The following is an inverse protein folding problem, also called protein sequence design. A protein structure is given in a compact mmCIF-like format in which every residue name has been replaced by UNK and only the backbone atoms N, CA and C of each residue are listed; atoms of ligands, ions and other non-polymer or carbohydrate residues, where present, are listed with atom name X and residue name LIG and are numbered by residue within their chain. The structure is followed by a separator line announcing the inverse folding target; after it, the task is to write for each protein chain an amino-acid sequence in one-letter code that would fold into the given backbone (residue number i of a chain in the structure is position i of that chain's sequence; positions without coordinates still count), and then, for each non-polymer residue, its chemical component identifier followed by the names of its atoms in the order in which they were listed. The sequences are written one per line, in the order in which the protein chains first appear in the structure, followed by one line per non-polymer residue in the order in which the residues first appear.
data_IF_166536070513
#
_entry.id   IF_166536070513
#
_cell.length_a   1.000
_cell.length_b   1.000
_cell.length_c   1.000
_cell.angle_alpha   90.00
_cell.angle_beta   90.00
_cell.angle_gamma   90.00
#
_symmetry.space_group_name_H-M   'P 1'
#
loop_
_entity.id
_entity.type
_entity.pdbx_description
1 polymer ?
#
# COMPACT_ATOMS: atom_id res chain seq x y z
N UNK A 1 -16.44 31.20 -7.33
CA UNK A 1 -16.59 29.78 -7.75
C UNK A 1 -16.46 28.82 -6.57
N UNK A 2 -17.52 28.45 -5.97
CA UNK A 2 -17.17 27.53 -5.28
C UNK A 2 -16.96 26.13 -5.85
N UNK A 3 -15.82 25.42 -5.02
CA UNK A 3 -15.61 24.11 -5.78
C UNK A 3 -16.27 23.00 -5.59
N UNK A 4 -16.94 22.65 -6.56
CA UNK A 4 -18.15 21.30 -6.37
C UNK A 4 -17.37 20.20 -5.42
N UNK A 5 -18.46 20.00 -4.54
CA UNK A 5 -18.10 19.00 -3.57
C UNK A 5 -17.27 17.05 -4.10
N UNK A 6 -17.22 17.35 -5.61
CA UNK A 6 -16.84 15.80 -5.89
C UNK A 6 -15.28 15.72 -6.28
N UNK A 7 -14.15 17.06 -5.72
CA UNK A 7 -13.07 16.57 -6.12
C UNK A 7 -11.90 16.37 -5.22
N UNK A 8 -12.77 15.93 -3.94
CA UNK A 8 -12.14 15.96 -2.75
C UNK A 8 -11.80 14.63 -2.66
N UNK A 9 -10.20 14.40 -2.56
CA UNK A 9 -9.41 13.31 -2.08
C UNK A 9 -9.80 11.89 -0.60
N UNK A 10 -10.46 11.24 -0.70
CA UNK A 10 -11.03 10.46 0.42
C UNK A 10 -10.15 9.65 1.35
N UNK A 11 -9.71 9.99 2.58
CA UNK A 11 -8.60 9.55 3.08
C UNK A 11 -9.69 8.64 3.67
N UNK A 12 -9.30 7.07 3.88
CA UNK A 12 -10.04 6.16 3.86
C UNK A 12 -9.63 5.63 5.32
N UNK A 13 -8.14 5.62 6.07
CA UNK A 13 -7.78 4.88 7.08
C UNK A 13 -6.00 5.85 6.93
N UNK A 14 -5.84 5.89 8.48
CA UNK A 14 -4.45 6.15 8.60
C UNK A 14 -3.86 4.88 9.21
N UNK A 15 -2.68 4.38 8.90
CA UNK A 15 -1.65 3.85 9.26
C UNK A 15 -0.41 4.25 10.07
N UNK A 16 -0.41 3.82 11.49
CA UNK A 16 0.80 5.06 12.59
C UNK A 16 1.79 3.45 12.64
N UNK A 17 2.83 3.45 12.33
CA UNK A 17 4.11 3.10 12.89
C UNK A 17 3.75 2.32 14.28
N UNK A 18 4.10 1.01 15.42
CA UNK A 18 3.83 0.88 16.33
C UNK A 18 4.60 1.34 17.05
N UNK A 19 6.06 1.59 16.81
CA UNK A 19 7.01 1.73 17.62
C UNK A 19 7.75 3.34 17.30
N UNK A 20 7.04 4.27 16.31
CA UNK A 20 7.04 5.23 15.93
C UNK A 20 5.62 5.88 15.79
N UNK A 21 4.53 6.48 16.98
CA UNK A 21 3.88 6.80 16.35
C UNK A 21 3.52 8.20 15.65
N UNK A 22 4.51 9.19 15.57
CA UNK A 22 4.39 10.10 14.94
C UNK A 22 5.24 9.74 13.05
N UNK A 23 5.28 8.41 12.44
CA UNK A 23 4.98 8.07 11.21
C UNK A 23 3.84 7.69 11.24
N UNK A 24 2.78 8.61 10.41
CA UNK A 24 1.75 8.67 9.94
C UNK A 24 1.76 8.16 8.54
N UNK A 25 0.94 7.30 7.82
CA UNK A 25 0.91 7.67 6.53
C UNK A 25 -1.13 7.07 6.37
N UNK A 26 -1.36 8.07 5.12
CA UNK A 26 -3.09 7.94 5.07
C UNK A 26 -3.24 6.90 3.67
N UNK A 27 -3.99 6.65 3.70
CA UNK A 27 -4.92 5.61 2.46
C UNK A 27 -5.76 6.26 1.81
N UNK A 28 -5.63 6.87 0.81
CA UNK A 28 -6.57 7.71 -0.28
C UNK A 28 -7.21 7.15 -1.12
N UNK A 29 -8.89 7.60 -1.51
CA UNK A 29 -8.81 7.27 -2.91
C UNK A 29 -8.65 8.59 -4.06
N UNK A 30 -7.98 7.95 -4.94
CA UNK A 30 -8.53 9.44 -6.08
C UNK A 30 -10.00 9.18 -6.71
N UNK A 31 -10.50 10.14 -6.76
CA UNK A 31 -12.03 10.09 -7.55
C UNK A 31 -11.92 10.03 -8.58
N UNK A 32 -10.60 10.13 -9.76
CA UNK A 32 -10.52 9.84 -10.71
C UNK A 32 -9.63 8.54 -11.30
N UNK A 33 -9.61 8.15 -10.57
CA UNK A 33 -8.43 6.34 -10.91
C UNK A 33 -8.64 5.39 -10.00
N UNK A 34 -8.58 4.15 -10.60
CA UNK A 34 -9.55 2.72 -10.33
C UNK A 34 -8.79 2.23 -8.84
N UNK A 35 -8.14 3.13 -7.98
CA UNK A 35 -7.48 2.80 -6.78
C UNK A 35 -7.54 3.74 -5.91
N UNK A 36 -6.76 2.91 -4.95
CA UNK A 36 -6.40 3.77 -3.54
C UNK A 36 -4.57 3.81 -3.71
N UNK A 37 -4.11 4.91 -2.90
CA UNK A 37 -2.84 5.11 -3.15
C UNK A 37 -2.76 5.39 -1.58
N UNK A 38 -1.20 5.63 -1.17
CA UNK A 38 -0.58 6.24 0.30
C UNK A 38 -0.48 7.43 0.10
N UNK A 39 -0.63 8.33 1.15
CA UNK A 39 0.62 9.63 1.06
C UNK A 39 1.13 9.42 2.61
N UNK A 40 2.27 9.87 2.68
CA UNK A 40 3.41 10.09 3.44
C UNK A 40 4.78 9.66 3.02
N UNK A 41 4.68 8.36 2.21
CA UNK A 41 6.08 7.17 2.56
C UNK A 41 7.23 8.50 2.05
N UNK A 42 7.00 8.96 0.58
CA UNK A 42 7.51 10.20 0.09
C UNK A 42 8.18 11.29 1.44
N UNK A 43 7.41 11.76 2.04
CA UNK A 43 7.78 12.68 3.04
C UNK A 43 8.61 12.26 4.09
N UNK A 44 8.16 10.81 5.09
CA UNK A 44 9.04 10.36 5.81
C UNK A 44 10.04 9.68 5.55
N UNK A 45 10.00 8.96 4.10
CA UNK A 45 11.03 7.79 4.22
C UNK A 45 11.77 8.20 2.83
N UNK A 46 11.51 9.15 2.23
CA UNK A 46 11.82 9.92 1.11
C UNK A 46 11.77 8.42 0.03
N UNK A 47 10.84 7.41 0.22
CA UNK A 47 10.12 6.60 -1.01
C UNK A 47 9.29 6.54 -1.85
N UNK A 48 8.73 6.36 -3.29
CA UNK A 48 7.68 6.65 -3.83
C UNK A 48 6.29 5.49 -2.71
N UNK A 49 5.57 6.61 -3.69
CA UNK A 49 4.25 6.09 -2.56
C UNK A 49 3.64 4.86 -3.41
N UNK A 50 3.11 3.88 -2.45
CA UNK A 50 2.48 2.87 -3.52
C UNK A 50 0.99 2.90 -3.58
N UNK A 51 0.24 2.45 -4.90
CA UNK A 51 -0.89 2.28 -5.32
C UNK A 51 -0.95 0.71 -4.96
N UNK A 52 -2.66 0.63 -4.38
CA UNK A 52 -3.25 -0.42 -4.26
C UNK A 52 -3.53 -0.96 -5.37
N UNK A 53 -3.61 -2.12 -6.11
CA UNK A 53 -4.41 -2.15 -7.41
C UNK A 53 -5.79 -3.12 -6.99
N UNK A 54 -6.77 -2.91 -7.02
CA UNK A 54 -7.87 -3.22 -6.54
C UNK A 54 -8.86 -3.74 -7.36
N UNK A 55 -8.46 -3.69 -8.43
CA UNK A 55 -8.90 -4.68 -9.52
C UNK A 55 -9.74 -6.19 -9.58
N UNK A 56 -8.98 -6.60 -8.27
CA UNK A 56 -9.88 -7.92 -8.28
C UNK A 56 -9.97 -7.40 -6.21
N UNK A 57 -11.35 -6.69 -6.69
CA UNK A 57 -12.29 -5.93 -5.21
C UNK A 57 -12.54 -7.37 -3.92
N UNK A 58 -12.27 -8.57 -4.24
CA UNK A 58 -12.41 -9.49 -3.60
C UNK A 58 -11.92 -9.49 -2.10
N UNK A 59 -10.79 -8.42 -1.99
CA UNK A 59 -10.01 -8.26 -0.84
C UNK A 59 -10.23 -6.96 -0.03
N UNK A 60 -10.45 -7.37 1.24
CA UNK A 60 -10.98 -6.30 2.54
C UNK A 60 -9.34 -4.82 2.06
N UNK A 61 -9.99 -3.83 2.60
CA UNK A 61 -9.02 -2.35 2.77
C UNK A 61 -7.84 -2.87 3.87
N UNK A 62 -8.98 -3.76 4.66
CA UNK A 62 -8.54 -3.84 6.25
C UNK A 62 -6.56 -5.19 6.01
N UNK A 63 -7.03 -5.77 4.41
CA UNK A 63 -6.14 -6.86 4.56
C UNK A 63 -4.89 -6.03 4.35
N UNK A 64 -4.92 -5.05 3.12
CA UNK A 64 -3.51 -3.78 2.51
C UNK A 64 -3.46 -2.99 3.69
N UNK A 65 -4.10 -2.42 4.75
CA UNK A 65 -3.20 -2.04 5.84
C UNK A 65 -2.70 -2.11 6.55
N UNK A 66 -2.83 -3.70 6.82
CA UNK A 66 -1.63 -4.82 7.66
C UNK A 66 -0.40 -4.67 6.79
N UNK A 67 -0.63 -5.05 5.52
CA UNK A 67 0.35 -5.00 4.54
C UNK A 67 1.50 -3.86 4.67
N UNK A 68 0.64 -2.57 4.08
CA UNK A 68 0.97 -1.52 4.85
C UNK A 68 1.41 -0.97 5.80
N UNK A 69 1.05 -1.13 7.49
CA UNK A 69 1.90 -1.19 8.63
C UNK A 69 3.37 -2.11 8.14
N UNK A 70 3.20 -3.45 8.26
CA UNK A 70 4.60 -3.86 7.56
C UNK A 70 5.19 -3.47 6.95
N UNK A 71 5.09 -2.92 6.04
CA UNK A 71 5.97 -2.54 4.70
C UNK A 71 6.48 -1.25 5.40
N UNK A 72 5.99 -0.28 5.96
CA UNK A 72 6.16 0.95 6.96
C UNK A 72 6.98 0.55 8.20
N UNK A 73 6.51 0.02 8.87
CA UNK A 73 7.67 -1.02 9.86
C UNK A 73 9.08 -1.35 9.35
N UNK A 74 8.99 -2.21 8.28
CA UNK A 74 10.43 -2.40 7.81
C UNK A 74 11.01 -1.90 7.32
N UNK A 75 10.82 -0.02 6.85
CA UNK A 75 11.33 0.60 6.23
C UNK A 75 11.94 1.81 7.63
N UNK A 76 11.03 1.54 8.43
CA UNK A 76 11.80 2.29 9.83
C UNK A 76 12.29 1.41 10.54
N UNK A 77 12.63 0.23 10.86
CA UNK A 77 13.69 -0.33 10.85
C UNK A 77 14.63 -0.28 10.32
N UNK A 78 14.99 -0.71 8.53
CA UNK A 78 16.21 -0.26 7.77
C UNK A 78 16.37 1.28 8.36
N UNK A 79 15.65 2.55 8.41
CA UNK A 79 16.44 3.54 8.92
C UNK A 79 17.35 3.22 10.19
N UNK A 80 16.37 3.07 11.22
CA UNK A 80 16.92 2.75 12.72
C UNK A 80 18.57 2.41 12.87
N UNK A 81 18.81 1.54 11.43
CA UNK A 81 19.65 0.40 11.44
C UNK A 81 20.75 1.18 10.71
N UNK A 82 20.65 2.16 9.47
CA UNK A 82 21.25 3.15 8.58
C UNK A 82 21.25 2.43 7.60
N UNK A 83 20.44 1.49 7.53
CA UNK A 83 20.47 0.43 5.71
C UNK A 83 19.86 1.10 4.84
N UNK A 84 20.36 0.81 3.62
CA UNK A 84 19.50 1.05 2.18
C UNK A 84 18.82 0.20 2.39
N UNK A 85 17.07 1.08 2.40
CA UNK A 85 15.91 0.24 1.82
C UNK A 85 15.61 0.41 0.55
N UNK A 86 15.67 -0.71 0.26
CA UNK A 86 15.02 -1.08 -0.98
C UNK A 86 13.57 -1.67 -1.51
N UNK A 87 12.65 -1.60 -1.81
CA UNK A 87 11.39 -2.75 -1.99
C UNK A 87 11.61 -4.06 -2.67
N UNK A 88 11.64 -4.62 -1.69
CA UNK A 88 10.99 -6.33 -2.56
C UNK A 88 10.12 -6.78 -3.35
N UNK A 89 10.44 -7.07 -4.77
CA UNK A 89 9.51 -7.02 -5.75
C UNK A 89 8.45 -7.71 -5.49
N UNK A 90 8.78 -8.77 -4.29
CA UNK A 90 7.67 -9.93 -4.23
C UNK A 90 8.26 -10.39 -2.85
N UNK A 91 7.18 -10.42 -1.81
CA UNK A 91 7.24 -11.07 -0.26
C UNK A 91 5.66 -11.83 0.06
N UNK A 92 5.97 -11.92 1.25
CA UNK A 92 5.23 -13.29 2.21
C UNK A 92 4.28 -12.55 3.30
N UNK A 93 3.39 -12.23 3.48
CA UNK A 93 2.81 -11.82 4.75
C UNK A 93 1.34 -12.27 5.13
N UNK A 94 1.23 -13.05 6.31
CA UNK A 94 0.64 -13.84 6.48
C UNK A 94 -0.07 -15.09 5.26
N UNK A 95 1.64 -16.15 5.13
CA UNK A 95 0.86 -16.87 4.54
C UNK A 95 0.51 -16.36 2.78
N UNK A 96 0.38 -15.11 2.49
CA UNK A 96 -0.52 -14.85 1.04
C UNK A 96 1.30 -14.13 0.23
N UNK A 97 1.16 -14.16 -0.90
CA UNK A 97 2.28 -13.60 -1.45
C UNK A 97 1.70 -12.14 -2.46
N UNK A 98 2.22 -11.46 -1.58
CA UNK A 98 2.37 -9.98 -3.03
C UNK A 98 3.50 -9.60 -3.93
N UNK A 99 3.20 -8.85 -4.42
CA UNK A 99 4.21 -7.95 -5.33
C UNK A 99 3.74 -6.55 -4.65
N UNK A 100 5.47 -5.73 -4.72
CA UNK A 100 5.48 -4.30 -5.15
C UNK A 100 6.54 -3.71 -6.69
N UNK A 101 5.89 -3.64 -7.47
CA UNK A 101 6.54 -3.24 -8.70
C UNK A 101 6.57 -1.67 -9.11
N UNK A 102 7.86 -1.15 -9.27
CA UNK A 102 7.86 0.17 -9.90
C UNK A 102 7.26 0.30 -11.09
N UNK A 103 6.18 1.13 -10.93
CA UNK A 103 5.44 1.77 -12.11
C UNK A 103 5.59 3.33 -12.62
N UNK A 104 6.26 3.63 -12.90
CA UNK A 104 6.18 5.49 -12.55
C UNK A 104 6.59 6.21 -11.02
N UNK A 105 5.16 6.95 -10.82
CA UNK A 105 5.84 7.55 -9.45
C UNK A 105 5.24 6.92 -8.50
N UNK A 106 4.78 5.30 -8.89
CA UNK A 106 4.13 4.95 -7.35
C UNK A 106 4.89 3.49 -7.19
N UNK A 107 4.61 2.69 -6.43
CA UNK A 107 5.12 1.27 -6.43
C UNK A 107 3.63 0.57 -6.21
N UNK A 108 3.69 -0.13 -7.31
CA UNK A 108 1.77 -1.21 -7.18
C UNK A 108 2.26 -2.30 -6.57
N UNK A 109 1.38 -2.20 -5.65
CA UNK A 109 0.81 -3.38 -4.84
C UNK A 109 0.12 -4.65 -5.14
N UNK A 110 0.23 -5.76 -5.16
CA UNK A 110 -0.99 -6.56 -6.00
C UNK A 110 -0.71 -7.71 -4.66
N UNK A 111 -2.45 -8.63 -4.62
CA UNK A 111 -1.57 -9.98 -4.07
C UNK A 111 -1.52 -10.66 -5.23
N UNK A 112 -0.59 -11.50 -5.31
CA UNK A 112 -0.64 -12.66 -6.34
C UNK A 112 -1.37 -14.12 -5.57
N UNK A 113 -1.93 -14.12 -7.28
CA UNK A 113 -2.82 -15.47 -6.78
C UNK A 113 -1.77 -17.04 -5.95
N UNK A 114 -1.99 -17.70 -5.74
CA UNK A 114 -1.56 -18.59 -5.25
C UNK A 114 -2.40 -20.05 -6.07
N UNK A 115 -1.39 -20.29 -7.30
CA UNK A 115 -2.13 -21.59 -8.15
C UNK A 115 -2.61 -22.47 -7.59
N UNK A 116 -3.96 -22.91 -7.41
CA UNK A 116 -4.61 -23.42 -6.70
C UNK A 116 -6.06 -23.48 -6.22
N UNK A 117 -7.10 -22.50 -6.49
CA UNK A 117 -8.04 -21.97 -7.21
C UNK A 117 -8.97 -21.76 -8.21
N UNK A 118 -8.31 -22.45 -9.23
CA UNK A 118 -8.49 -22.26 -10.68
C UNK A 118 -8.31 -23.51 -11.35
N UNK A 119 -9.24 -24.67 -10.96
CA UNK A 119 -9.20 -25.97 -11.42
C UNK A 119 -10.65 -26.34 -10.58
N UNK A 120 -11.54 -26.93 -11.68
CA UNK A 120 -13.10 -27.17 -10.96
C UNK A 120 -14.09 -25.87 -10.83
N UNK A 121 -14.55 -25.61 -11.84
CA UNK A 121 -15.93 -25.93 -12.28
C UNK A 121 -15.60 -26.48 -13.70
N UNK A 122 -16.63 -27.55 -13.79
CA UNK A 122 -16.83 -27.89 -15.01
C UNK A 122 -17.62 -27.17 -15.70
#
# INVERSE_FOLDING_TARGET
MELQPDERKIELLKVQNQKKPEQVIAVVRDPHADGFHTEGLKRLFGLKEIWIDTRNLSESVLEYAQVLSFIMETISEAQDLGLPFGYQDEFTFHGLRYSLKDKGDYRVLRRIPQFGQAAYDE
#
